data_IF_264057944856
#
_entry.id   IF_264057944856
#
_cell.length_a   1.000
_cell.length_b   1.000
_cell.length_c   1.000
_cell.angle_alpha   90.00
_cell.angle_beta   90.00
_cell.angle_gamma   90.00
#
_symmetry.space_group_name_H-M   'P 1'
#
loop_
_entity.id
_entity.type
_entity.pdbx_description
1 polymer ?
#
# COMPACT_ATOMS: atom_id res chain seq x y z
N UNK A 1 26.94 0.33 17.03
CA UNK A 1 25.77 -0.90 16.06
C UNK A 1 24.29 -1.55 16.90
N UNK A 2 24.69 -1.44 18.78
CA UNK A 2 22.80 -1.75 18.83
C UNK A 2 21.90 -1.10 18.51
N UNK A 3 21.89 0.28 18.52
CA UNK A 3 20.91 1.09 17.52
C UNK A 3 20.43 0.95 16.34
N UNK A 4 21.23 0.44 15.63
CA UNK A 4 20.54 0.21 14.23
C UNK A 4 20.14 -1.21 13.97
N UNK A 5 20.31 -2.41 15.01
CA UNK A 5 19.82 -3.47 15.09
C UNK A 5 18.66 -3.45 15.60
N UNK A 6 18.53 -2.40 16.79
CA UNK A 6 17.04 -2.08 17.36
C UNK A 6 16.21 -1.45 15.79
N UNK A 7 16.24 -0.73 14.95
CA UNK A 7 15.70 0.29 13.82
C UNK A 7 15.56 -1.08 12.92
N UNK A 8 16.35 -1.80 12.59
CA UNK A 8 16.25 -3.20 11.45
C UNK A 8 14.92 -3.93 11.84
N UNK A 9 15.10 -4.31 13.40
CA UNK A 9 13.84 -4.90 13.83
C UNK A 9 12.64 -4.42 14.12
N UNK A 10 12.28 -3.03 14.48
CA UNK A 10 10.91 -2.34 14.50
C UNK A 10 10.89 -2.55 13.09
N UNK A 11 11.52 -2.31 11.68
CA UNK A 11 10.71 -2.38 10.14
C UNK A 11 10.24 -3.62 10.40
N UNK A 12 11.14 -4.46 10.93
CA UNK A 12 11.14 -6.02 10.29
C UNK A 12 9.81 -6.65 11.08
N UNK A 13 9.42 -5.95 12.39
CA UNK A 13 8.85 -6.94 13.26
C UNK A 13 7.45 -6.07 12.82
N UNK A 14 7.01 -5.06 11.92
CA UNK A 14 6.23 -4.38 11.78
C UNK A 14 5.81 -3.88 9.95
N UNK A 15 6.13 -5.02 9.21
CA UNK A 15 5.85 -5.07 7.91
C UNK A 15 4.65 -4.48 6.90
N UNK A 16 3.80 -4.70 7.64
CA UNK A 16 2.41 -3.40 7.04
C UNK A 16 3.42 -1.62 7.03
N UNK A 17 3.85 -1.23 8.19
CA UNK A 17 4.38 0.06 7.60
C UNK A 17 4.94 0.58 6.91
N UNK A 18 5.27 -0.34 6.02
CA UNK A 18 6.89 0.05 5.01
C UNK A 18 5.61 -0.16 3.78
N UNK A 19 4.51 -0.31 3.80
CA UNK A 19 3.72 0.47 2.70
C UNK A 19 3.20 1.73 2.65
N UNK A 20 3.68 2.67 3.36
CA UNK A 20 3.82 3.91 3.53
C UNK A 20 5.00 4.44 3.22
N UNK A 21 5.18 5.80 2.29
CA UNK A 21 5.49 6.29 1.34
C UNK A 21 6.97 6.80 2.27
N UNK A 22 6.76 7.84 3.47
CA UNK A 22 7.49 8.00 4.10
C UNK A 22 8.57 6.94 5.12
N UNK A 23 8.03 5.62 5.68
CA UNK A 23 8.60 4.56 6.06
C UNK A 23 9.34 3.54 5.14
N UNK A 24 8.73 3.74 3.80
CA UNK A 24 9.55 2.94 2.95
C UNK A 24 10.92 3.52 2.52
N UNK A 25 10.45 5.03 2.38
CA UNK A 25 11.82 5.85 2.04
C UNK A 25 12.61 5.87 3.38
N UNK A 26 12.47 5.99 4.55
CA UNK A 26 13.59 5.93 5.39
C UNK A 26 13.66 4.32 6.27
N UNK A 27 13.32 3.57 5.44
CA UNK A 27 13.73 2.32 5.43
C UNK A 27 14.78 1.36 4.47
N UNK A 28 14.34 2.38 3.11
CA UNK A 28 15.00 2.11 1.87
C UNK A 28 16.47 2.99 2.49
N UNK A 29 16.83 4.15 3.03
CA UNK A 29 17.64 4.94 3.00
C UNK A 29 18.80 4.25 4.49
N UNK A 30 18.08 3.12 5.12
CA UNK A 30 18.68 2.55 6.46
C UNK A 30 19.25 1.34 5.37
N UNK A 31 18.68 0.78 4.73
CA UNK A 31 19.66 -0.65 3.75
C UNK A 31 20.96 0.10 3.32
N UNK A 32 20.61 1.18 2.69
CA UNK A 32 21.57 1.92 1.44
C UNK A 32 22.58 2.21 2.60
N UNK A 33 22.47 3.28 4.05
CA UNK A 33 23.97 2.80 4.45
C UNK A 33 24.54 1.83 5.29
N UNK A 34 23.35 0.94 5.47
CA UNK A 34 24.34 -0.29 6.17
C UNK A 34 25.14 -1.34 4.65
N UNK A 35 24.83 -0.68 3.46
CA UNK A 35 25.16 -1.66 2.53
C UNK A 35 26.79 -0.75 1.94
N UNK A 36 26.57 0.49 2.20
CA UNK A 36 27.90 1.17 2.18
C UNK A 36 29.08 1.01 3.37
N UNK A 37 28.41 0.50 4.63
CA UNK A 37 29.60 0.14 5.81
C UNK A 37 30.71 -1.29 5.28
N UNK A 38 32.08 -0.99 5.44
CA UNK A 38 32.85 -1.62 4.97
C UNK A 38 33.20 -2.95 6.17
N UNK A 39 32.64 -3.07 6.74
CA UNK A 39 32.47 -3.77 7.88
C UNK A 39 30.75 -3.96 8.15
N UNK A 40 30.76 -5.33 8.46
CA UNK A 40 29.41 -5.42 8.68
C UNK A 40 29.19 -7.00 9.04
N UNK A 41 29.03 -7.36 10.66
CA UNK A 41 28.59 -8.81 10.95
C UNK A 41 27.65 -9.67 10.40
N UNK A 42 27.47 -10.36 10.68
CA UNK A 42 26.88 -11.58 9.72
C UNK A 42 25.54 -11.41 9.99
N UNK A 43 24.97 -11.29 11.35
CA UNK A 43 24.40 -10.60 12.07
C UNK A 43 23.42 -9.68 11.45
N UNK A 44 24.16 -8.46 10.88
CA UNK A 44 23.28 -6.96 10.19
C UNK A 44 23.19 -7.69 9.11
N UNK A 45 23.87 -8.53 8.49
CA UNK A 45 23.62 -8.71 6.83
C UNK A 45 22.41 -9.38 6.62
N UNK A 46 22.10 -10.72 7.48
CA UNK A 46 21.12 -11.01 7.79
C UNK A 46 19.58 -9.97 7.69
N UNK A 47 19.69 -9.07 8.86
CA UNK A 47 18.48 -8.53 8.81
C UNK A 47 18.57 -7.08 7.83
N UNK A 48 19.46 -7.11 7.08
CA UNK A 48 19.57 -6.03 5.95
C UNK A 48 18.67 -7.14 4.65
N UNK A 49 18.80 -7.80 4.93
CA UNK A 49 18.26 -8.89 3.60
C UNK A 49 17.59 -8.78 3.70
N UNK A 50 17.01 -9.36 5.17
CA UNK A 50 15.65 -9.65 5.47
C UNK A 50 14.40 -8.36 5.07
N UNK A 51 15.26 -7.00 5.95
CA UNK A 51 14.41 -6.03 5.74
C UNK A 51 14.20 -5.43 3.86
N UNK A 52 15.28 -5.69 2.98
CA UNK A 52 15.22 -5.58 1.42
C UNK A 52 14.29 -6.27 1.30
N UNK A 53 13.79 -7.85 1.42
CA UNK A 53 13.27 -8.73 0.71
C UNK A 53 11.54 -8.35 1.21
N UNK A 54 11.17 -7.83 2.86
CA UNK A 54 10.46 -6.97 2.83
C UNK A 54 9.60 -5.34 2.26
N UNK A 55 10.83 -4.74 1.65
CA UNK A 55 10.81 -3.67 1.22
C UNK A 55 10.30 -4.17 -0.33
N UNK A 56 10.75 -5.29 -1.44
CA UNK A 56 10.55 -5.14 -2.29
C UNK A 56 9.03 -5.77 -2.29
N UNK A 57 8.80 -6.34 -1.41
CA UNK A 57 7.42 -7.05 -1.18
C UNK A 57 6.25 -5.39 -1.38
N UNK A 58 6.62 -4.73 -0.25
CA UNK A 58 5.51 -3.62 -0.07
C UNK A 58 5.56 -2.48 -1.48
N UNK A 59 7.02 -2.90 -2.00
CA UNK A 59 7.11 -1.99 -3.17
C UNK A 59 6.07 -2.69 -4.80
N UNK A 60 5.92 -3.58 -4.38
CA UNK A 60 5.39 -4.48 -5.40
C UNK A 60 3.61 -4.80 -6.21
N UNK A 61 3.41 -3.71 -7.08
CA UNK A 61 2.45 -3.50 -7.27
C UNK A 61 1.46 -4.91 -7.19
N UNK A 62 -0.15 -5.07 -7.08
CA UNK A 62 -1.16 -5.47 -6.62
C UNK A 62 -1.99 -5.47 -7.84
N UNK A 63 -2.71 -6.20 -8.46
CA UNK A 63 -3.86 -5.95 -8.84
C UNK A 63 -4.98 -5.89 -8.30
N UNK A 64 -6.17 -5.04 -8.80
CA UNK A 64 -7.20 -5.07 -7.67
C UNK A 64 -8.09 -4.73 -8.46
N UNK A 65 -9.42 -5.43 -8.27
CA UNK A 65 -10.85 -5.40 -9.40
C UNK A 65 -11.36 -4.22 -8.47
N UNK A 66 -11.94 -3.04 -9.51
CA UNK A 66 -12.69 -2.05 -8.88
C UNK A 66 -14.34 -2.36 -9.48
N UNK A 67 -15.34 -2.38 -8.95
CA UNK A 67 -16.61 -2.72 -9.50
C UNK A 67 -17.85 -1.65 -8.83
N UNK A 68 -18.47 -0.87 -9.80
CA UNK A 68 -19.47 0.33 -10.27
C UNK A 68 -20.35 -0.03 -10.89
N UNK A 69 -21.07 0.62 -10.63
CA UNK A 69 -22.76 1.23 -11.97
C UNK A 69 -22.66 1.48 -13.57
N UNK A 70 -21.79 2.02 -13.60
CA UNK A 70 -21.09 2.51 -14.52
C UNK A 70 -21.98 4.39 -14.78
N UNK A 71 -22.22 4.57 -13.34
CA UNK A 71 -23.08 5.97 -13.33
C UNK A 71 -22.34 6.60 -12.20
N UNK A 72 -21.55 6.17 -11.17
CA UNK A 72 -21.28 6.30 -10.29
C UNK A 72 -19.83 7.16 -10.32
N UNK A 73 -19.33 8.31 -10.28
CA UNK A 73 -18.39 8.74 -10.79
C UNK A 73 -17.18 8.62 -9.39
N UNK A 74 -16.26 7.69 -9.46
CA UNK A 74 -15.29 7.21 -8.62
C UNK A 74 -14.07 7.53 -8.26
N UNK A 75 -13.47 7.87 -7.21
CA UNK A 75 -11.82 8.10 -7.28
C UNK A 75 -11.24 7.87 -5.95
N UNK A 76 -9.88 7.47 -6.50
CA UNK A 76 -9.20 6.80 -5.05
C UNK A 76 -8.03 7.72 -4.47
N UNK A 77 -8.22 7.82 -2.96
CA UNK A 77 -7.49 9.10 -2.74
C UNK A 77 -5.79 8.39 -3.23
N UNK A 78 -5.23 9.44 -3.51
CA UNK A 78 -3.47 9.13 -3.25
C UNK A 78 -3.17 8.09 -5.35
N UNK A 79 -4.01 8.34 -5.81
CA UNK A 79 -4.35 7.60 -7.54
C UNK A 79 -4.79 8.65 -7.94
N UNK A 80 -6.00 9.20 -7.82
CA UNK A 80 -6.45 9.92 -8.76
C UNK A 80 -8.27 9.88 -9.28
N UNK A 81 -8.40 10.87 -9.98
CA UNK A 81 -9.99 10.22 -10.45
C UNK A 81 -10.37 9.12 -11.51
N UNK A 82 -11.20 8.44 -11.56
CA UNK A 82 -11.29 7.19 -12.57
C UNK A 82 -12.51 6.94 -13.25
N UNK A 83 -13.30 8.31 -12.87
CA UNK A 83 -14.44 8.24 -13.37
C UNK A 83 -15.69 7.43 -13.60
N UNK A 84 -16.16 7.01 -14.03
CA UNK A 84 -17.63 6.17 -14.27
C UNK A 84 -16.76 4.82 -14.97
N UNK A 85 -17.38 3.47 -14.53
CA UNK A 85 -17.11 2.62 -14.77
C UNK A 85 -17.95 1.22 -14.46
N UNK A 86 -18.14 0.36 -15.23
CA UNK A 86 -19.06 -0.88 -14.50
C UNK A 86 -17.68 -1.81 -13.75
N UNK A 87 -16.40 -1.55 -14.50
CA UNK A 87 -15.08 -2.56 -13.79
C UNK A 87 -14.00 -2.18 -14.43
N UNK A 88 -13.18 -1.87 -13.38
CA UNK A 88 -11.97 -1.71 -13.39
C UNK A 88 -10.62 -2.17 -12.82
N UNK A 89 -9.56 -2.73 -13.51
CA UNK A 89 -8.30 -2.78 -12.93
C UNK A 89 -7.62 -2.14 -12.41
N UNK A 90 -6.92 -2.11 -11.25
CA UNK A 90 -5.50 -0.93 -11.19
C UNK A 90 -4.58 -1.69 -9.97
N UNK A 91 -3.74 -1.45 -10.58
CA UNK A 91 -2.09 -1.47 -10.32
C UNK A 91 -1.97 -0.87 -9.00
N UNK A 92 -2.28 -1.79 -7.47
CA UNK A 92 -1.96 -0.80 -6.60
C UNK A 92 -0.92 -1.37 -5.58
N UNK A 93 0.38 -0.46 -4.90
CA UNK A 93 1.00 -0.85 -3.88
C UNK A 93 0.09 -1.36 -2.70
N UNK A 94 1.27 -2.47 -1.82
CA UNK A 94 0.32 -2.60 -0.77
C UNK A 94 -0.20 -1.37 0.12
N UNK A 95 -1.26 -0.99 1.31
CA UNK A 95 -1.32 -0.18 1.78
C UNK A 95 -3.32 -0.06 1.95
N UNK A 96 -3.31 1.08 2.55
CA UNK A 96 -4.46 1.38 2.76
C UNK A 96 -4.76 2.06 1.92
N UNK A 97 -6.04 1.77 1.43
CA UNK A 97 -6.72 3.24 0.20
C UNK A 97 -7.93 3.47 0.53
N UNK A 98 -8.37 4.59 0.13
CA UNK A 98 -9.88 5.36 0.25
C UNK A 98 -10.45 5.53 -1.13
N UNK A 99 -11.03 4.55 -1.45
CA UNK A 99 -12.25 4.82 -2.84
C UNK A 99 -13.54 5.88 -2.70
N UNK A 100 -13.62 6.87 -2.94
CA UNK A 100 -15.14 7.54 -3.14
C UNK A 100 -15.52 7.75 -4.21
N UNK A 101 -17.27 7.43 -4.82
CA UNK A 101 -18.02 7.44 -5.17
C UNK A 101 -19.20 8.61 -4.58
N UNK A 102 -19.13 9.46 -6.09
CA UNK A 102 -19.75 10.57 -6.41
C UNK A 102 -21.43 10.20 -6.92
N UNK A 103 -22.26 10.86 -7.29
CA UNK A 103 -22.88 10.69 -8.02
C UNK A 103 -24.59 12.09 -7.87
N UNK A 104 -24.61 13.09 -8.37
CA UNK A 104 -25.79 13.79 -8.47
C UNK A 104 -27.07 13.18 -7.90
N UNK A 105 -27.47 13.47 -6.90
CA UNK A 105 -28.77 13.43 -6.07
C UNK A 105 -28.48 11.98 -5.57
N UNK A 106 -27.55 11.42 -5.06
CA UNK A 106 -27.45 10.91 -4.23
C UNK A 106 -26.58 10.63 -3.48
N UNK A 107 -26.27 10.10 -2.00
CA UNK A 107 -25.42 10.33 -1.00
C UNK A 107 -23.88 9.61 -1.40
N UNK A 108 -23.10 10.30 -1.63
CA UNK A 108 -21.41 10.41 -1.78
C UNK A 108 -21.61 8.82 -0.66
N UNK A 109 -20.22 7.72 -1.32
CA UNK A 109 -19.87 6.93 -0.69
C UNK A 109 -18.54 6.77 -0.53
N UNK A 110 -18.13 6.35 0.57
CA UNK A 110 -16.77 6.45 1.04
C UNK A 110 -16.59 4.78 1.56
N UNK A 111 -15.49 4.19 1.34
CA UNK A 111 -14.71 2.96 1.46
C UNK A 111 -13.84 3.06 1.04
N UNK A 112 -12.89 2.47 2.97
CA UNK A 112 -12.07 2.12 2.94
C UNK A 112 -11.68 0.61 2.68
N UNK A 113 -10.25 0.24 2.02
CA UNK A 113 -10.17 -1.00 1.89
C UNK A 113 -8.10 -1.10 1.66
N UNK A 114 -7.73 -2.38 2.16
CA UNK A 114 -6.32 -2.74 2.46
C UNK A 114 -5.92 -3.32 1.71
N UNK A 115 -5.24 -3.16 0.28
CA UNK A 115 -4.64 -3.85 -0.63
C UNK A 115 -3.30 -4.70 0.50
N UNK A 116 -2.57 -5.79 0.06
CA UNK A 116 -1.74 -6.98 0.80
C UNK A 116 -1.55 -7.91 -0.07
N UNK A 117 -0.39 -8.73 0.10
CA UNK A 117 0.06 -9.52 -0.96
C UNK A 117 -0.59 -11.03 -0.31
N UNK A 118 -0.49 -10.52 1.21
CA UNK A 118 -1.63 -12.31 1.72
C UNK A 118 -3.01 -11.84 1.81
N UNK A 119 -3.45 -11.08 1.35
CA UNK A 119 -4.89 -11.07 1.03
C UNK A 119 -5.41 -11.30 -0.04
N UNK A 120 -6.65 -12.05 0.14
CA UNK A 120 -7.43 -12.65 -1.18
C UNK A 120 -7.55 -11.47 -1.95
N UNK A 121 -7.65 -11.49 -3.60
CA UNK A 121 -7.92 -10.50 -4.29
C UNK A 121 -9.37 -10.44 -4.42
N UNK A 122 -9.96 -9.29 -3.16
CA UNK A 122 -11.66 -9.50 -3.25
C UNK A 122 -11.97 -8.00 -4.04
N UNK A 123 -13.02 -7.88 -4.95
CA UNK A 123 -13.08 -6.65 -5.87
C UNK A 123 -14.00 -5.37 -4.84
N UNK A 124 -13.16 -4.64 -4.74
CA UNK A 124 -14.00 -3.55 -4.23
C UNK A 124 -15.14 -2.95 -4.82
N UNK A 125 -16.23 -3.18 -4.54
CA UNK A 125 -17.46 -2.51 -4.65
C UNK A 125 -18.02 -1.06 -4.28
N UNK A 126 -17.96 -0.19 -5.28
CA UNK A 126 -18.63 1.62 -5.30
C UNK A 126 -19.50 2.02 -5.73
N UNK A 127 -21.03 1.79 -4.98
CA UNK A 127 -22.41 2.78 -6.13
C UNK A 127 -22.92 3.39 -5.27
N UNK A 128 -23.02 4.66 -5.59
CA UNK A 128 -23.88 5.36 -4.58
C UNK A 128 -25.49 4.97 -4.98
N UNK A 129 -25.74 3.95 -3.72
CA UNK A 129 -27.29 3.88 -3.45
C UNK A 129 -28.27 4.49 -3.14
N UNK A 130 -27.65 4.89 -2.19
CA UNK A 130 -28.88 6.26 -0.98
C UNK A 130 -28.87 7.55 -2.32
N UNK A 131 -30.79 7.71 -2.36
CA UNK A 131 -30.74 8.96 -2.76
C UNK A 131 -30.88 9.94 -1.58
N UNK A 132 -30.72 11.08 -2.19
CA UNK A 132 -30.95 12.61 -1.37
C UNK A 132 -32.64 13.07 -1.46
#
# INVERSE_FOLDING_TARGET
MAALHEKLDEYIGEPDKLSSPSTMQRATTLVVNITRMPEIGPRLGDKRDELSRLLKRAATPLRVQLISDNVTSVSIYKVGKLGSFATRELSLRPGTYVAVGSRPGYRDVRLEFLVGPELEPKPVVIRCEEAI
#
